data_IF_347085768536
#
_entry.id   IF_347085768536
#
_cell.length_a   1.000
_cell.length_b   1.000
_cell.length_c   1.000
_cell.angle_alpha   90.00
_cell.angle_beta   90.00
_cell.angle_gamma   90.00
#
_symmetry.space_group_name_H-M   'P 1'
#
loop_
_entity.id
_entity.type
_entity.pdbx_description
1 polymer ?
#
# COMPACT_ATOMS: atom_id res chain seq x y z
N UNK A 1 -9.60 17.24 -4.89
CA UNK A 1 -10.36 17.93 -3.75
C UNK A 1 -10.17 16.64 -2.65
N UNK A 2 -9.61 15.49 -2.87
CA UNK A 2 -8.55 14.76 -1.77
C UNK A 2 -7.76 15.18 -1.31
N UNK A 3 -6.45 15.45 -1.60
CA UNK A 3 -5.44 15.80 -1.71
C UNK A 3 -4.94 17.28 -1.37
N UNK A 4 -6.11 18.65 -1.44
CA UNK A 4 -6.22 19.36 -1.03
C UNK A 4 -6.30 19.60 0.55
N UNK A 5 -6.66 18.88 1.42
CA UNK A 5 -6.27 19.21 3.10
C UNK A 5 -5.50 18.34 3.38
N UNK A 6 -4.90 18.74 4.51
CA UNK A 6 -3.93 17.83 5.51
C UNK A 6 -4.75 16.51 6.16
N UNK A 7 -4.13 15.32 5.76
CA UNK A 7 -4.79 13.87 6.36
C UNK A 7 -3.90 13.60 7.43
N UNK A 8 -5.50 13.42 8.14
CA UNK A 8 -5.02 12.64 9.81
C UNK A 8 -4.92 11.08 9.24
N UNK A 9 -4.71 10.17 8.47
CA UNK A 9 -5.05 8.90 8.06
C UNK A 9 -3.85 8.25 7.23
N UNK A 10 -3.07 7.72 7.60
CA UNK A 10 -2.15 6.47 7.20
C UNK A 10 -2.94 5.44 5.83
N UNK A 11 -2.57 5.19 4.93
CA UNK A 11 -2.83 4.32 4.21
C UNK A 11 -1.32 3.30 4.47
N UNK A 12 -1.08 2.12 4.69
CA UNK A 12 -0.17 0.83 4.86
C UNK A 12 -0.23 -0.05 3.86
N UNK A 13 0.61 0.23 2.98
CA UNK A 13 0.57 -1.05 2.58
C UNK A 13 1.83 -2.13 2.45
N UNK A 14 1.99 -3.60 1.84
CA UNK A 14 2.75 -4.58 2.41
C UNK A 14 3.58 -5.02 0.80
N UNK A 15 4.44 -5.01 0.80
CA UNK A 15 5.40 -6.05 0.26
C UNK A 15 4.29 -7.40 -0.97
N UNK A 16 4.69 -7.00 -2.14
CA UNK A 16 3.55 -7.99 -3.00
C UNK A 16 2.10 -7.99 -2.66
N UNK A 17 1.86 -7.26 -1.75
CA UNK A 17 -0.10 -7.11 -1.67
C UNK A 17 -0.60 -6.42 -3.19
N UNK A 18 -1.41 -7.09 -3.30
CA UNK A 18 -2.35 -7.03 -4.87
C UNK A 18 -3.03 -5.93 -4.35
N UNK A 19 -4.21 -5.68 -3.31
CA UNK A 19 -5.01 -4.95 -3.66
C UNK A 19 -5.00 -3.73 -3.40
N UNK A 20 -3.69 -3.09 -2.39
CA UNK A 20 -3.50 -1.40 -2.75
C UNK A 20 -3.01 -1.17 -4.04
N UNK A 21 -3.28 -2.05 -5.32
CA UNK A 21 -2.75 -1.84 -6.93
C UNK A 21 -3.95 -1.96 -7.36
N UNK A 22 -5.15 -2.79 -7.33
CA UNK A 22 -6.20 -2.77 -7.95
C UNK A 22 -7.39 -1.81 -7.25
N UNK A 23 -8.02 -1.12 -8.56
CA UNK A 23 -7.69 -1.10 -9.84
C UNK A 23 -6.92 -0.04 -9.83
N UNK A 24 -5.67 -0.47 -10.92
CA UNK A 24 -4.73 -0.02 -11.38
C UNK A 24 -4.84 1.45 -11.77
N UNK A 25 -3.51 2.44 -11.45
CA UNK A 25 -3.89 4.09 -12.54
C UNK A 25 -3.72 3.93 -14.05
N UNK A 26 -3.60 2.40 -15.10
CA UNK A 26 -4.05 2.35 -16.23
C UNK A 26 -5.03 2.60 -16.07
N UNK A 27 -6.42 2.16 -15.27
CA UNK A 27 -7.99 2.19 -15.47
C UNK A 27 -8.64 4.08 -14.90
N UNK A 28 -6.93 4.96 -15.30
CA UNK A 28 -7.56 6.00 -14.45
C UNK A 28 -8.02 6.59 -12.80
N UNK A 29 -7.54 5.26 -12.11
CA UNK A 29 -7.51 5.29 -10.25
C UNK A 29 -5.90 5.62 -10.06
N UNK A 30 -6.53 6.64 -9.15
CA UNK A 30 -4.70 7.02 -8.05
C UNK A 30 -5.59 7.38 -6.57
N UNK A 31 -4.93 6.37 -5.75
CA UNK A 31 -5.01 6.64 -4.21
C UNK A 31 -3.85 8.10 -3.83
N UNK A 32 -5.31 8.04 -2.39
CA UNK A 32 -4.24 8.67 -1.31
C UNK A 32 -2.93 8.71 -1.19
N UNK A 33 -2.17 9.30 -0.74
CA UNK A 33 -0.90 9.72 -0.99
C UNK A 33 -0.14 9.85 0.40
N UNK A 34 -0.39 9.78 1.34
CA UNK A 34 -0.07 9.36 2.65
C UNK A 34 0.07 7.90 2.92
N UNK A 35 0.93 7.57 2.39
CA UNK A 35 1.36 5.93 2.61
C UNK A 35 2.64 5.43 3.54
N UNK A 36 2.23 4.21 4.10
CA UNK A 36 3.66 4.20 4.37
C UNK A 36 3.49 2.48 3.80
N UNK A 37 4.70 2.17 3.64
CA UNK A 37 5.24 0.76 2.98
C UNK A 37 6.22 -0.28 3.62
N UNK A 38 5.81 -1.28 3.75
CA UNK A 38 6.09 -2.32 4.32
C UNK A 38 7.16 -2.79 3.51
N UNK A 39 8.36 -2.78 3.20
CA UNK A 39 9.32 -3.34 1.96
C UNK A 39 9.44 -4.89 2.29
N UNK A 40 9.97 -5.21 1.04
CA UNK A 40 10.57 -7.13 1.54
C UNK A 40 10.73 -7.73 3.00
N UNK A 41 11.82 -6.55 3.43
CA UNK A 41 12.58 -7.14 4.45
C UNK A 41 12.15 -6.64 5.44
N UNK A 42 10.49 -6.21 5.59
CA UNK A 42 10.23 -5.72 6.65
C UNK A 42 10.58 -4.16 6.83
N UNK A 43 10.76 -3.59 6.28
CA UNK A 43 11.96 -2.04 6.49
C UNK A 43 10.67 -0.82 6.11
N UNK A 44 10.08 -0.12 6.92
CA UNK A 44 9.29 0.80 6.33
C UNK A 44 9.90 1.82 5.69
N UNK A 45 9.21 2.37 4.79
CA UNK A 45 8.96 3.30 3.92
C UNK A 45 8.05 4.12 3.94
N UNK A 46 8.24 5.81 4.50
CA UNK A 46 7.21 6.49 4.53
C UNK A 46 7.24 6.84 2.90
N UNK A 47 6.07 7.21 2.21
CA UNK A 47 6.09 7.63 0.76
C UNK A 47 5.84 9.19 1.00
N UNK A 48 5.73 9.72 -0.30
CA UNK A 48 5.38 11.22 -0.25
C UNK A 48 4.29 11.35 0.22
N UNK A 49 3.89 12.52 1.04
CA UNK A 49 2.33 13.10 1.58
C UNK A 49 2.27 13.97 0.36
N UNK A 50 2.06 13.85 -0.57
CA UNK A 50 1.90 15.44 -1.82
C UNK A 50 1.16 14.13 -3.56
N UNK A 51 2.18 13.77 -3.38
CA UNK A 51 1.95 12.85 -4.50
C UNK A 51 1.60 11.23 -4.51
N UNK A 52 0.80 10.67 -5.53
CA UNK A 52 1.18 9.40 -5.26
C UNK A 52 2.93 8.76 -6.02
N UNK A 53 3.46 8.33 -5.24
CA UNK A 53 5.16 7.99 -5.59
C UNK A 53 4.67 6.15 -5.99
N UNK A 54 4.43 6.18 -7.27
CA UNK A 54 5.09 5.20 -7.93
C UNK A 54 6.03 4.30 -7.65
N UNK A 55 7.25 5.26 -7.17
CA UNK A 55 8.47 3.90 -7.21
C UNK A 55 8.63 3.34 -5.22
N UNK A 56 7.60 3.71 -4.49
CA UNK A 56 7.00 3.69 -3.39
C UNK A 56 6.91 2.40 -2.73
N UNK A 57 6.13 1.69 -3.43
CA UNK A 57 4.95 0.67 -3.59
C UNK A 57 5.61 -0.38 -4.77
N UNK A 58 6.54 -0.14 -5.88
CA UNK A 58 7.25 -0.41 -6.98
C UNK A 58 8.31 -1.33 -6.87
N UNK A 59 8.46 -2.21 -5.32
CA UNK A 59 9.33 -3.05 -5.43
C UNK A 59 8.89 -4.56 -5.34
N UNK A 60 8.15 -4.67 -5.80
CA UNK A 60 7.24 -6.00 -5.87
C UNK A 60 7.27 -7.02 -7.47
N UNK A 61 7.70 -7.84 -6.92
CA UNK A 61 7.82 -8.91 -8.13
C UNK A 61 6.54 -9.41 -8.95
N UNK A 62 5.86 -10.22 -7.72
CA UNK A 62 5.19 -11.24 -7.83
C UNK A 62 3.62 -10.53 -7.13
N UNK A 63 2.57 -10.49 -7.15
CA UNK A 63 1.37 -9.75 -6.51
C UNK A 63 1.04 -11.13 -5.79
N UNK A 64 0.74 -11.01 -4.70
CA UNK A 64 0.28 -12.02 -3.43
C UNK A 64 -0.65 -11.57 -2.83
N UNK A 65 -2.07 -12.58 -2.87
CA UNK A 65 -2.98 -12.41 -1.99
C UNK A 65 -2.68 -12.92 -0.54
N UNK A 66 -1.33 -13.87 -0.14
CA UNK A 66 -0.63 -14.12 1.26
C UNK A 66 -0.61 -13.00 2.03
N UNK A 67 0.13 -12.18 0.99
CA UNK A 67 0.73 -10.75 1.73
C UNK A 67 -0.25 -9.77 1.74
N UNK A 68 -1.38 -9.53 1.11
CA UNK A 68 -2.11 -8.63 1.57
C UNK A 68 -2.93 -8.85 2.90
N UNK A 69 -3.19 -10.10 3.40
CA UNK A 69 -3.34 -10.78 4.80
C UNK A 69 -1.76 -10.84 5.90
N UNK A 70 -0.58 -10.14 5.70
CA UNK A 70 0.16 -10.25 6.81
C UNK A 70 0.73 -8.71 6.15
N UNK A 71 0.94 -7.82 7.56
CA UNK A 71 1.27 -7.16 7.32
C UNK A 71 2.15 -6.91 9.12
N UNK A 72 3.59 -6.27 9.02
CA UNK A 72 5.05 -6.91 10.25
C UNK A 72 4.60 -7.94 10.58
N UNK A 73 4.68 -8.71 9.91
CA UNK A 73 4.63 -10.48 10.61
C UNK A 73 3.85 -11.01 11.26
N UNK A 74 2.11 -9.91 10.91
CA UNK A 74 1.65 -10.28 11.85
C UNK A 74 0.30 -10.77 10.52
N UNK A 75 -0.53 -11.66 10.37
CA UNK A 75 -1.17 -12.07 9.66
C UNK A 75 -2.62 -11.73 10.01
N UNK A 76 -3.44 -11.06 9.35
CA UNK A 76 -4.63 -10.58 9.48
C UNK A 76 -5.53 -11.35 9.18
N UNK A 77 -6.79 -11.34 9.34
CA UNK A 77 -8.04 -12.53 8.73
C UNK A 77 -7.99 -13.70 8.96
N UNK A 78 -7.18 -13.96 10.00
CA UNK A 78 -7.13 -15.81 9.73
C UNK A 78 -8.13 -16.63 10.39
N UNK A 79 -9.15 -15.74 10.72
CA UNK A 79 -10.46 -15.91 11.42
C UNK A 79 -11.97 -15.69 10.86
N UNK A 80 -11.95 -14.61 9.36
CA UNK A 80 -13.40 -14.25 8.72
C UNK A 80 -13.28 -15.57 8.24
N UNK A 81 -14.65 -16.22 8.92
CA UNK A 81 -15.65 -17.00 7.87
C UNK A 81 -16.55 -16.93 7.60
#
# INVERSE_FOLDING_TARGET
YLNSRPWKYTRVTSYSDIVPRLPGAIFGYAHNQYNMHIGKDGNIVNCSIYQEDHNCTADYTLPSWSAHNTYWGTKMNQHCI
#
